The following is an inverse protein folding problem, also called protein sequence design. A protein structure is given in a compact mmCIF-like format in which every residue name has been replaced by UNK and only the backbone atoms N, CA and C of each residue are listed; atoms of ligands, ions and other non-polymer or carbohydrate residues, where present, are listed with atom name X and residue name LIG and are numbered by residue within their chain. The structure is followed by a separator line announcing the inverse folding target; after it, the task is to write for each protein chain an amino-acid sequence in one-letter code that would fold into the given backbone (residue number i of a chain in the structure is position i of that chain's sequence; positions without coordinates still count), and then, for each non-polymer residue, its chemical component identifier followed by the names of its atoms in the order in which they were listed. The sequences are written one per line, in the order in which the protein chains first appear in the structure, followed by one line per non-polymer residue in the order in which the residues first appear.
data_IF_925176949555
#
_entry.id   IF_925176949555
#
_cell.length_a   1.000
_cell.length_b   1.000
_cell.length_c   1.000
_cell.angle_alpha   90.00
_cell.angle_beta   90.00
_cell.angle_gamma   90.00
#
_symmetry.space_group_name_H-M   'P 1'
#
loop_
_entity.id
_entity.type
_entity.pdbx_description
1 polymer ?
#
# COMPACT_ATOMS: atom_id res chain seq x y z
N UNK A 1 10.80 48.20 6.87
CA UNK A 1 11.16 48.28 5.19
C UNK A 1 11.83 47.14 4.60
N UNK A 2 13.60 47.03 5.44
CA UNK A 2 13.57 45.80 5.04
C UNK A 2 13.09 44.78 4.76
N UNK A 3 12.19 44.17 5.60
CA UNK A 3 11.25 42.94 5.79
C UNK A 3 10.36 42.89 4.52
N UNK A 4 9.76 43.81 3.97
CA UNK A 4 8.86 44.41 3.21
C UNK A 4 9.71 43.94 1.71
N UNK A 5 10.77 44.54 1.59
CA UNK A 5 11.83 44.54 0.49
C UNK A 5 12.23 42.97 0.13
N UNK A 6 12.17 41.94 1.43
CA UNK A 6 13.03 40.51 1.24
C UNK A 6 11.52 39.53 0.85
N UNK A 7 10.26 40.17 1.07
CA UNK A 7 8.63 39.60 0.55
C UNK A 7 8.64 40.22 -0.57
N UNK A 8 9.00 40.74 -0.97
CA UNK A 8 9.09 41.17 -2.52
C UNK A 8 9.86 40.43 -3.64
N UNK A 9 11.02 40.45 -3.17
CA UNK A 9 12.29 39.77 -3.73
C UNK A 9 12.09 38.25 -3.56
N UNK A 10 11.49 37.57 -2.60
CA UNK A 10 10.99 36.00 -2.54
C UNK A 10 9.88 36.07 -3.33
N UNK A 11 8.68 37.26 -3.56
CA UNK A 11 7.64 36.65 -4.73
C UNK A 11 8.42 36.90 -5.87
N UNK A 12 9.26 37.77 -6.53
CA UNK A 12 9.70 37.85 -7.61
C UNK A 12 10.35 36.35 -8.21
N UNK A 13 11.01 35.98 -7.08
CA UNK A 13 11.35 35.04 -7.47
C UNK A 13 10.77 33.73 -7.68
N UNK A 14 9.90 33.56 -7.01
CA UNK A 14 8.85 32.63 -7.12
C UNK A 14 8.32 32.82 -8.54
N UNK A 15 7.60 34.00 -8.89
CA UNK A 15 7.02 34.09 -10.13
C UNK A 15 7.29 34.77 -10.64
N UNK A 16 8.81 34.27 -10.89
CA UNK A 16 9.74 34.48 -12.31
C UNK A 16 10.46 33.25 -12.69
N UNK A 17 10.25 32.27 -11.23
CA UNK A 17 10.63 30.81 -12.01
C UNK A 17 9.56 29.76 -12.24
N UNK A 18 8.00 30.47 -11.54
CA UNK A 18 6.91 30.03 -12.15
C UNK A 18 6.66 30.12 -13.72
N UNK A 19 6.96 31.47 -14.05
CA UNK A 19 7.11 31.67 -15.72
C UNK A 19 7.97 31.00 -16.28
N UNK A 20 8.88 31.01 -16.11
CA UNK A 20 10.20 29.91 -16.72
C UNK A 20 9.76 28.55 -16.72
N UNK A 21 9.46 27.97 -15.52
CA UNK A 21 8.46 26.65 -15.86
C UNK A 21 7.54 26.45 -16.69
N UNK A 22 6.17 27.36 -16.68
CA UNK A 22 5.19 26.97 -17.61
C UNK A 22 5.98 27.60 -19.02
N UNK A 23 6.83 28.12 -19.23
CA UNK A 23 7.01 28.34 -20.73
C UNK A 23 7.71 27.53 -21.45
N UNK A 24 8.22 26.17 -20.64
CA UNK A 24 9.13 25.12 -20.51
C UNK A 24 8.38 23.98 -21.61
N UNK A 25 8.46 23.53 -22.55
CA UNK A 25 8.27 22.72 -23.37
C UNK A 25 7.20 21.56 -23.17
N UNK A 26 7.48 21.37 -21.69
CA UNK A 26 6.80 19.93 -21.11
C UNK A 26 5.75 20.59 -20.25
N UNK A 27 5.77 21.54 -19.87
CA UNK A 27 4.57 22.59 -19.17
C UNK A 27 3.46 22.92 -20.52
N UNK A 28 3.36 23.53 -21.65
CA UNK A 28 3.19 23.36 -22.73
C UNK A 28 2.41 22.12 -23.19
N UNK A 29 3.03 21.18 -23.56
CA UNK A 29 2.41 19.67 -23.97
C UNK A 29 1.17 19.49 -22.54
N UNK A 30 2.04 19.55 -21.15
CA UNK A 30 1.20 19.14 -20.08
C UNK A 30 -0.49 19.99 -20.36
N UNK A 31 -0.50 21.37 -20.19
CA UNK A 31 -1.34 22.10 -20.88
C UNK A 31 -2.15 22.00 -21.87
N UNK A 32 -1.90 21.21 -22.55
CA UNK A 32 -2.69 20.73 -23.95
C UNK A 32 -3.70 19.83 -23.58
N UNK A 33 -3.51 18.95 -22.55
CA UNK A 33 -4.49 17.88 -21.82
C UNK A 33 -5.81 18.55 -21.33
N UNK A 34 -6.54 17.96 -21.43
CA UNK A 34 -7.76 18.16 -20.42
C UNK A 34 -7.47 18.25 -18.95
N UNK A 35 -8.46 18.95 -17.92
CA UNK A 35 -8.44 18.76 -16.31
C UNK A 35 -8.87 20.27 -16.23
N UNK A 36 -9.17 20.06 -14.45
CA UNK A 36 -9.42 21.10 -13.98
C UNK A 36 -8.56 22.29 -14.01
N UNK A 37 -8.96 23.64 -14.07
CA UNK A 37 -8.60 24.75 -14.22
C UNK A 37 -7.52 24.72 -12.94
N UNK A 38 -6.09 24.98 -13.36
CA UNK A 38 -4.62 25.15 -12.34
C UNK A 38 -4.73 26.99 -11.60
N UNK A 39 -4.94 27.05 -10.77
CA UNK A 39 -4.72 28.25 -9.94
C UNK A 39 -3.37 28.54 -9.97
N UNK A 40 -2.77 29.86 -10.61
CA UNK A 40 -1.29 29.84 -10.63
C UNK A 40 -0.10 29.95 -9.17
N UNK A 41 0.70 29.25 -9.43
CA UNK A 41 1.43 29.12 -8.93
C UNK A 41 1.24 27.90 -7.62
N UNK A 42 -0.39 27.61 -7.41
CA UNK A 42 -0.58 26.58 -6.94
C UNK A 42 -1.28 25.39 -7.38
N UNK A 43 -1.33 25.61 -8.60
CA UNK A 43 -2.12 24.80 -9.03
C UNK A 43 -3.37 24.21 -8.75
N UNK A 44 -3.42 23.26 -8.77
CA UNK A 44 -5.07 22.29 -8.12
C UNK A 44 -4.44 22.05 -7.06
N UNK A 45 -3.39 22.58 -5.99
CA UNK A 45 -3.16 21.90 -4.65
C UNK A 45 -4.25 22.29 -3.45
N UNK A 46 -5.18 23.31 -3.81
CA UNK A 46 -6.06 24.23 -2.79
C UNK A 46 -7.27 23.22 -3.38
N UNK A 47 -7.67 22.88 -4.34
CA UNK A 47 -8.66 21.96 -4.57
C UNK A 47 -8.96 20.04 -4.41
N UNK A 48 -7.54 19.81 -4.24
CA UNK A 48 -7.09 18.43 -3.53
C UNK A 48 -6.42 18.23 -1.84
N UNK A 49 -6.81 19.71 -1.28
CA UNK A 49 -6.98 19.75 0.33
C UNK A 49 -8.07 19.31 1.05
N UNK A 50 -8.54 18.05 0.76
CA UNK A 50 -10.20 17.54 1.35
C UNK A 50 -9.78 16.10 1.59
N UNK A 51 -10.70 15.43 2.61
CA UNK A 51 -10.58 14.31 3.53
C UNK A 51 -10.15 13.24 2.55
N UNK A 52 -9.24 12.40 2.51
CA UNK A 52 -8.87 11.29 1.67
C UNK A 52 -10.03 10.49 0.85
N UNK A 53 -11.60 10.62 1.58
CA UNK A 53 -12.60 9.22 1.33
C UNK A 53 -12.91 10.43 0.26
N UNK A 54 -13.07 11.84 0.38
CA UNK A 54 -13.79 12.84 -0.39
C UNK A 54 -12.82 12.86 -1.93
N UNK A 55 -11.84 13.29 -1.51
CA UNK A 55 -10.29 13.06 -2.51
C UNK A 55 -10.70 12.04 -3.53
N UNK A 56 -10.70 10.72 -3.48
CA UNK A 56 -11.23 9.31 -3.70
C UNK A 56 -12.33 9.54 -4.78
N UNK A 57 -13.47 10.37 -4.02
CA UNK A 57 -14.42 10.66 -4.73
C UNK A 57 -14.29 11.52 -5.75
N UNK A 58 -13.58 12.53 -5.95
CA UNK A 58 -12.72 13.74 -6.63
C UNK A 58 -12.26 13.04 -7.59
N UNK A 59 -11.31 12.21 -7.53
CA UNK A 59 -10.40 11.67 -8.65
C UNK A 59 -11.18 11.21 -9.58
N UNK A 60 -12.20 9.84 -8.85
CA UNK A 60 -13.02 9.45 -9.35
C UNK A 60 -14.13 10.50 -10.80
N UNK A 61 -14.47 11.46 -10.47
CA UNK A 61 -15.44 12.59 -10.67
C UNK A 61 -14.31 13.29 -12.10
N UNK A 62 -13.40 13.34 -11.68
CA UNK A 62 -12.69 13.82 -12.27
C UNK A 62 -12.21 13.31 -13.82
N UNK A 63 -11.78 11.94 -13.41
CA UNK A 63 -11.74 10.89 -14.01
C UNK A 63 -12.86 10.53 -15.33
N UNK A 64 -14.30 10.22 -14.62
CA UNK A 64 -15.19 10.01 -15.57
C UNK A 64 -15.41 11.59 -16.38
N UNK A 65 -15.11 12.56 -16.35
CA UNK A 65 -15.14 13.90 -16.57
C UNK A 65 -13.58 14.42 -17.95
N UNK A 66 -12.94 13.95 -17.42
CA UNK A 66 -11.88 14.28 -18.84
C UNK A 66 -10.98 12.78 -19.02
N UNK A 67 -12.14 11.84 -19.34
CA UNK A 67 -11.40 10.98 -19.98
C UNK A 67 -10.81 11.06 -21.25
N UNK A 68 -10.05 10.30 -22.12
CA UNK A 68 -9.32 9.33 -21.02
C UNK A 68 -7.51 9.44 -20.56
N UNK A 69 -7.85 10.95 -20.36
CA UNK A 69 -6.34 11.06 -20.11
C UNK A 69 -6.47 12.59 -18.99
N UNK A 70 -6.32 12.92 -18.13
CA UNK A 70 -6.34 14.37 -17.77
C UNK A 70 -4.98 14.92 -16.94
N UNK A 71 -4.69 15.88 -16.83
CA UNK A 71 -3.95 16.57 -15.95
C UNK A 71 -4.22 16.82 -14.80
N UNK A 72 -3.31 17.07 -13.83
CA UNK A 72 -3.10 18.09 -12.73
C UNK A 72 -1.66 18.76 -12.38
N UNK A 73 -1.74 19.79 -11.67
CA UNK A 73 -0.67 20.74 -11.43
C UNK A 73 -0.66 20.68 -9.62
N UNK A 74 0.19 20.04 -8.91
CA UNK A 74 0.97 19.91 -8.02
C UNK A 74 1.90 21.51 -7.71
N UNK A 75 1.66 22.83 -7.91
CA UNK A 75 2.50 23.75 -8.09
C UNK A 75 2.80 23.44 -9.42
N UNK A 76 4.38 23.32 -9.54
CA UNK A 76 5.05 23.27 -10.98
C UNK A 76 5.17 21.95 -11.17
N UNK A 77 4.79 20.68 -10.27
CA UNK A 77 4.91 19.13 -10.48
C UNK A 77 3.67 19.25 -11.52
N UNK A 78 3.65 18.85 -12.42
CA UNK A 78 2.87 18.34 -13.27
C UNK A 78 2.50 16.66 -13.31
N UNK A 79 1.19 16.01 -12.99
CA UNK A 79 0.88 14.76 -12.39
C UNK A 79 -0.01 14.45 -14.03
N UNK A 80 -0.16 13.54 -14.89
CA UNK A 80 -1.03 13.19 -15.52
C UNK A 80 -1.39 11.93 -15.69
N UNK A 81 -3.21 11.92 -15.39
CA UNK A 81 -3.96 10.49 -15.14
C UNK A 81 -4.11 9.57 -16.15
N UNK A 82 -3.94 8.65 -16.51
CA UNK A 82 -4.22 7.61 -17.91
C UNK A 82 -5.27 6.56 -17.57
N UNK A 83 -6.08 6.97 -17.89
CA UNK A 83 -7.37 6.02 -17.63
C UNK A 83 -7.99 4.92 -18.95
N UNK A 84 -7.08 5.09 -19.90
CA UNK A 84 -7.42 4.68 -21.41
C UNK A 84 -6.32 2.60 -20.74
N UNK A 85 -7.55 1.87 -21.52
CA UNK A 85 -6.73 0.70 -21.53
C UNK A 85 -5.55 0.59 -21.69
N UNK A 86 -5.44 0.94 -23.39
CA UNK A 86 -4.54 0.52 -24.51
C UNK A 86 -3.27 1.75 -24.10
N UNK A 87 -3.55 3.07 -23.40
CA UNK A 87 -2.62 3.87 -22.88
C UNK A 87 -1.55 3.66 -21.90
N UNK A 88 -2.69 2.85 -21.01
CA UNK A 88 -2.28 1.86 -19.60
C UNK A 88 -1.36 0.71 -19.91
N UNK A 89 -1.26 -0.03 -20.84
CA UNK A 89 -0.75 -1.26 -21.49
C UNK A 89 0.43 -0.49 -21.74
N UNK A 90 0.55 0.48 -22.85
CA UNK A 90 1.99 0.71 -23.26
C UNK A 90 2.65 1.14 -22.29
N UNK A 91 2.54 1.72 -21.25
CA UNK A 91 2.88 2.37 -19.97
C UNK A 91 3.63 0.90 -19.12
N UNK A 92 2.15 -0.17 -18.79
CA UNK A 92 3.11 -1.17 -17.73
C UNK A 92 3.91 -2.04 -18.33
N UNK A 93 3.77 -1.92 -20.09
CA UNK A 93 4.47 -3.28 -20.47
C UNK A 93 6.18 -2.50 -20.76
N UNK A 94 6.47 -1.20 -20.17
CA UNK A 94 7.55 -0.16 -20.61
C UNK A 94 8.55 -0.67 -19.57
N UNK A 95 9.69 -1.72 -19.80
CA UNK A 95 11.20 -1.19 -18.49
C UNK A 95 11.76 -0.08 -18.44
N UNK A 96 10.94 0.86 -19.26
CA UNK A 96 11.80 2.16 -19.05
C UNK A 96 11.06 3.06 -17.90
N UNK A 97 9.85 2.86 -17.88
CA UNK A 97 8.96 3.52 -16.57
C UNK A 97 8.70 2.78 -15.43
N UNK A 98 9.70 1.65 -14.82
CA UNK A 98 9.91 0.77 -13.67
C UNK A 98 9.76 2.05 -12.28
N UNK A 99 10.57 3.42 -12.63
CA UNK A 99 10.80 3.89 -11.16
C UNK A 99 9.32 4.90 -10.79
N UNK A 100 9.18 4.70 -9.51
CA UNK A 100 7.61 5.38 -9.02
C UNK A 100 8.84 6.77 -8.08
N UNK A 101 7.73 7.55 -8.55
CA UNK A 101 8.54 9.09 -7.87
C UNK A 101 7.53 9.45 -6.91
N UNK A 102 6.97 9.74 -6.99
CA UNK A 102 5.51 10.58 -6.42
C UNK A 102 5.09 9.47 -5.05
N UNK A 103 5.32 10.07 -3.63
CA UNK A 103 4.63 9.77 -2.78
C UNK A 103 5.43 8.41 -2.05
N UNK A 104 5.92 8.01 -3.33
CA UNK A 104 7.20 6.67 -2.70
C UNK A 104 8.14 7.19 -2.05
N UNK A 105 8.68 8.21 -2.07
CA UNK A 105 9.89 8.45 -1.57
C UNK A 105 9.39 8.62 0.01
N UNK A 106 8.14 8.92 0.34
CA UNK A 106 7.90 9.28 2.09
C UNK A 106 7.88 7.31 2.58
N UNK A 107 7.66 6.95 1.44
CA UNK A 107 8.04 4.80 2.09
C UNK A 107 9.23 4.80 2.15
N UNK A 108 10.49 5.65 1.86
CA UNK A 108 11.89 5.36 2.35
C UNK A 108 12.07 5.25 3.72
N UNK A 109 11.41 5.87 4.62
CA UNK A 109 12.01 5.87 5.96
C UNK A 109 11.40 4.56 6.46
N UNK A 110 10.71 3.46 6.18
CA UNK A 110 10.14 2.26 6.44
C UNK A 110 10.56 1.50 5.62
N UNK A 111 10.43 1.28 4.61
CA UNK A 111 10.94 0.10 3.39
C UNK A 111 12.07 0.05 2.87
N UNK A 112 13.07 1.44 2.93
CA UNK A 112 14.32 1.65 2.60
C UNK A 112 14.49 1.66 1.19
N UNK A 113 15.69 0.56 0.95
CA UNK A 113 15.70 0.03 -0.96
C UNK A 113 14.94 -0.93 -0.26
N UNK A 114 13.69 -1.51 -0.24
CA UNK A 114 12.67 -2.70 -0.37
C UNK A 114 11.99 -2.57 -2.35
N UNK A 115 11.86 -3.88 -2.27
CA UNK A 115 11.10 -4.21 -3.78
C UNK A 115 9.95 -2.97 -4.07
N UNK A 116 9.32 -2.13 -3.55
CA UNK A 116 8.46 -1.48 -3.75
C UNK A 116 9.28 -0.13 -4.09
N UNK A 117 9.94 0.35 -3.61
CA UNK A 117 10.56 1.55 -3.56
C UNK A 117 12.59 1.41 -4.25
N UNK A 118 12.45 0.15 -5.02
CA UNK A 118 14.51 0.14 -5.05
C UNK A 118 13.56 0.21 -6.92
N UNK A 119 15.02 0.92 -7.49
CA UNK A 119 14.52 1.72 -9.27
C UNK A 119 15.86 0.70 -9.96
N UNK A 120 15.23 0.36 -10.80
CA UNK A 120 16.02 -0.27 -12.30
C UNK A 120 16.91 -2.07 -11.78
N UNK A 121 17.65 -1.63 -11.81
CA UNK A 121 18.59 -3.06 -11.70
C UNK A 121 18.50 -3.58 -10.34
N UNK A 122 18.27 -2.92 -9.08
CA UNK A 122 18.08 -3.22 -7.47
C UNK A 122 16.68 -4.05 -7.52
N UNK A 123 15.96 -3.11 -8.17
CA UNK A 123 13.89 -4.01 -8.22
C UNK A 123 14.09 -5.39 -8.92
N UNK A 124 15.01 -5.14 -10.20
CA UNK A 124 15.28 -6.49 -10.98
C UNK A 124 15.70 -7.53 -10.28
N UNK A 125 16.80 -7.45 -9.73
CA UNK A 125 17.69 -8.48 -8.65
C UNK A 125 16.50 -9.41 -7.30
N UNK A 126 16.10 -8.13 -6.97
CA UNK A 126 15.31 -8.59 -6.08
C UNK A 126 13.89 -9.53 -6.53
N UNK A 127 13.39 -8.92 -7.70
CA UNK A 127 12.24 -9.79 -8.01
C UNK A 127 12.35 -11.11 -8.39
N UNK A 128 13.62 -10.96 -9.19
CA UNK A 128 14.16 -12.22 -9.49
C UNK A 128 14.33 -12.83 -8.52
N UNK A 129 14.95 -12.93 -7.56
CA UNK A 129 14.90 -13.29 -6.22
C UNK A 129 13.67 -13.85 -5.04
N UNK A 130 12.46 -13.16 -5.74
CA UNK A 130 11.23 -13.08 -4.67
C UNK A 130 10.25 -14.12 -5.37
N UNK A 131 10.51 -14.03 -7.22
CA UNK A 131 9.12 -14.74 -8.05
C UNK A 131 9.17 -16.32 -7.67
N UNK A 132 9.92 -16.79 -7.72
CA UNK A 132 9.93 -18.40 -7.11
C UNK A 132 9.50 -18.52 -5.95
N UNK A 133 8.87 -18.16 -5.06
CA UNK A 133 8.19 -17.74 -3.71
C UNK A 133 6.93 -17.91 -4.08
N UNK A 134 6.52 -17.40 -5.21
CA UNK A 134 5.11 -17.10 -5.58
C UNK A 134 5.11 -17.94 -6.50
N UNK A 135 5.50 -18.81 -6.94
CA UNK A 135 5.38 -19.86 -7.95
C UNK A 135 3.90 -21.27 -7.09
N UNK A 136 3.31 -21.55 -8.35
CA UNK A 136 1.84 -22.61 -7.78
C UNK A 136 2.22 -23.43 -6.98
N UNK A 137 3.62 -24.22 -7.15
CA UNK A 137 4.04 -25.18 -6.10
C UNK A 137 4.23 -25.13 -4.69
N UNK A 138 5.11 -23.57 -4.64
CA UNK A 138 4.76 -23.36 -3.06
C UNK A 138 3.89 -22.33 -2.50
N UNK A 139 2.57 -21.73 -3.55
CA UNK A 139 1.44 -21.71 -3.05
C UNK A 139 0.78 -22.86 -2.46
N UNK A 140 0.93 -23.89 -2.78
CA UNK A 140 0.18 -25.30 -2.83
C UNK A 140 0.48 -25.77 -0.84
N UNK A 141 1.75 -25.50 -0.76
CA UNK A 141 1.93 -25.77 1.00
C UNK A 141 1.30 -24.48 1.54
N UNK A 142 0.84 -23.10 1.37
CA UNK A 142 0.43 -22.17 2.33
C UNK A 142 -0.87 -22.19 2.20
N UNK A 143 -1.75 -23.33 1.45
CA UNK A 143 -3.10 -23.11 1.14
C UNK A 143 -3.28 -24.22 2.37
N UNK A 144 -2.58 -25.19 3.36
CA UNK A 144 -2.83 -25.74 4.78
C UNK A 144 -2.68 -24.57 5.58
N UNK A 145 -1.59 -23.48 5.47
CA UNK A 145 -1.45 -22.18 6.71
C UNK A 145 -2.53 -21.91 6.36
N UNK A 146 -3.41 -21.15 4.97
CA UNK A 146 -4.25 -20.39 5.08
C UNK A 146 -5.50 -21.36 5.15
N UNK A 147 -5.92 -22.59 5.36
CA UNK A 147 -6.98 -23.07 5.67
C UNK A 147 -7.16 -23.16 7.20
N UNK A 148 -6.33 -23.43 8.03
CA UNK A 148 -5.75 -23.34 9.57
C UNK A 148 -6.53 -21.93 9.91
N UNK A 149 -5.76 -20.78 9.58
CA UNK A 149 -5.80 -19.31 9.78
C UNK A 149 -7.05 -18.95 10.07
N UNK A 150 -8.10 -19.80 8.38
CA UNK A 150 -9.47 -19.01 7.88
C UNK A 150 -10.24 -19.87 8.87
N UNK A 151 -9.97 -21.29 9.37
CA UNK A 151 -10.93 -21.75 10.45
C UNK A 151 -10.80 -21.28 11.63
N UNK A 152 -9.40 -20.93 12.20
CA UNK A 152 -9.44 -20.09 13.42
C UNK A 152 -10.11 -18.63 13.50
N UNK A 153 -10.38 -17.61 12.77
CA UNK A 153 -10.75 -16.50 12.25
C UNK A 153 -12.46 -16.93 12.66
N UNK A 154 -12.61 -18.03 11.85
CA UNK A 154 -14.34 -18.74 11.34
C UNK A 154 -14.76 -18.78 13.31
N UNK A 155 -13.82 -19.58 13.82
CA UNK A 155 -14.04 -19.68 15.38
C UNK A 155 -13.84 -18.33 16.38
N UNK A 156 -13.34 -17.48 15.76
CA UNK A 156 -13.44 -16.09 16.78
C UNK A 156 -14.69 -15.04 16.26
N UNK A 157 -14.90 -15.75 15.09
CA UNK A 157 -16.33 -15.11 14.78
C UNK A 157 -17.52 -15.62 15.01
N UNK A 158 -17.62 -16.76 15.06
CA UNK A 158 -18.76 -17.32 16.22
C UNK A 158 -18.69 -17.66 17.11
N UNK A 159 -17.55 -17.33 18.11
CA UNK A 159 -17.88 -16.93 19.26
C UNK A 159 -18.46 -15.82 20.00
N UNK A 160 -18.96 -14.87 18.59
CA UNK A 160 -19.43 -13.40 19.29
C UNK A 160 -20.55 -13.88 19.26
N UNK A 161 -21.19 -15.27 19.36
CA UNK A 161 -22.75 -15.72 19.28
C UNK A 161 -23.70 -14.77 18.13
N UNK A 162 -25.00 -14.59 18.29
CA UNK A 162 -26.09 -14.32 17.78
C UNK A 162 -26.05 -12.82 17.68
N UNK A 163 -24.72 -12.13 17.45
CA UNK A 163 -24.86 -10.64 17.30
C UNK A 163 -24.96 -10.21 15.85
N UNK A 164 -26.15 -9.28 15.13
CA UNK A 164 -26.70 -9.14 14.35
C UNK A 164 -26.03 -8.30 13.33
N UNK A 165 -24.97 -7.69 13.98
CA UNK A 165 -23.48 -6.62 13.22
C UNK A 165 -22.78 -6.90 14.13
N UNK A 166 -21.63 -7.67 13.18
CA UNK A 166 -20.41 -7.79 13.05
C UNK A 166 -19.81 -7.22 12.02
N UNK A 167 -18.38 -6.27 12.66
CA UNK A 167 -17.27 -5.88 11.34
C UNK A 167 -16.23 -7.02 11.29
N UNK A 168 -16.91 -7.32 10.15
CA UNK A 168 -15.13 -8.34 9.71
C UNK A 168 -13.89 -8.04 9.41
N UNK A 169 -13.34 -6.75 8.99
CA UNK A 169 -12.28 -6.09 8.78
C UNK A 169 -11.21 -6.66 9.90
N UNK A 170 -11.44 -6.20 11.28
CA UNK A 170 -10.71 -6.97 12.00
C UNK A 170 -10.25 -8.12 11.68
N UNK A 171 -11.04 -9.18 12.44
CA UNK A 171 -10.54 -10.97 11.40
C UNK A 171 -10.43 -10.66 11.04
N UNK A 172 -10.73 -10.72 9.69
CA UNK A 172 -9.92 -11.05 8.05
C UNK A 172 -8.18 -10.05 8.26
N UNK A 173 -8.13 -8.79 8.55
CA UNK A 173 -6.98 -8.37 8.99
C UNK A 173 -5.87 -9.37 9.97
N UNK A 174 -6.34 -9.89 10.90
CA UNK A 174 -5.63 -10.72 11.89
C UNK A 174 -5.53 -12.17 11.12
N UNK A 175 -6.56 -12.56 10.29
CA UNK A 175 -6.24 -13.78 9.67
C UNK A 175 -5.17 -13.64 8.19
N UNK A 176 -5.30 -12.50 7.74
CA UNK A 176 -4.15 -12.30 7.18
C UNK A 176 -2.98 -12.21 7.28
N UNK A 177 -2.47 -11.47 8.10
CA UNK A 177 -1.60 -11.19 8.89
C UNK A 177 -0.89 -12.24 9.58
N UNK A 178 -1.56 -13.27 9.89
CA UNK A 178 -0.96 -14.74 10.63
C UNK A 178 -0.96 -15.61 9.29
N UNK A 179 -1.51 -15.14 8.53
CA UNK A 179 -1.58 -16.31 7.06
C UNK A 179 0.23 -15.81 6.24
N UNK A 180 0.53 -14.36 6.38
CA UNK A 180 1.72 -13.44 6.09
C UNK A 180 3.10 -14.51 6.99
N UNK A 181 3.10 -14.30 8.03
CA UNK A 181 3.86 -14.53 9.07
C UNK A 181 4.21 -16.04 9.20
N UNK A 182 3.13 -16.81 9.00
CA UNK A 182 3.26 -18.24 9.27
C UNK A 182 3.68 -18.55 7.56
N UNK A 183 3.24 -18.29 6.72
CA UNK A 183 3.72 -18.88 4.97
C UNK A 183 5.07 -17.89 4.52
N UNK A 184 5.26 -16.92 4.80
CA UNK A 184 6.32 -16.12 4.01
C UNK A 184 7.85 -16.10 5.37
N UNK A 185 7.42 -16.11 6.98
CA UNK A 185 8.34 -16.10 8.30
C UNK A 185 8.37 -17.04 8.70
N UNK A 186 7.51 -18.31 8.52
CA UNK A 186 7.80 -19.56 9.27
C UNK A 186 7.27 -19.15 10.82
N UNK A 187 6.84 -18.22 11.35
CA UNK A 187 6.35 -17.51 12.80
C UNK A 187 5.13 -17.51 12.88
N UNK A 188 4.47 -18.34 14.11
CA UNK A 188 3.50 -18.54 14.04
C UNK A 188 2.55 -17.37 15.52
N UNK A 189 2.25 -16.37 15.34
CA UNK A 189 1.52 -15.08 16.02
C UNK A 189 0.37 -16.19 16.45
N UNK A 190 0.38 -17.09 17.48
CA UNK A 190 -0.01 -17.36 19.10
C UNK A 190 -0.18 -16.98 19.92
N UNK A 191 0.21 -16.58 20.85
CA UNK A 191 0.41 -15.81 21.79
C UNK A 191 -0.53 -14.68 22.06
N UNK A 192 -1.21 -14.16 23.36
CA UNK A 192 -1.37 -13.12 24.12
C UNK A 192 -0.89 -11.94 23.28
N UNK A 193 0.50 -12.05 23.82
CA UNK A 193 1.79 -10.78 23.35
C UNK A 193 1.66 -10.56 22.10
N UNK A 194 1.72 -11.92 21.23
CA UNK A 194 1.81 -11.56 19.67
C UNK A 194 1.04 -11.02 19.31
N UNK A 195 -0.73 -11.46 19.91
CA UNK A 195 -1.64 -10.62 18.96
C UNK A 195 -1.58 -9.46 19.23
N UNK A 196 -1.18 -8.95 20.50
CA UNK A 196 -1.06 -7.52 20.56
C UNK A 196 0.07 -6.68 19.74
N UNK A 197 0.78 -7.30 19.42
CA UNK A 197 2.41 -7.06 18.83
C UNK A 197 1.46 -6.82 17.17
N UNK A 198 1.28 -8.09 16.77
CA UNK A 198 0.34 -7.84 15.63
C UNK A 198 -0.76 -6.21 15.32
N UNK A 199 -1.44 -6.07 16.21
CA UNK A 199 -2.41 -5.24 16.30
C UNK A 199 -1.63 -3.65 16.65
N UNK A 200 -0.84 -3.68 17.05
CA UNK A 200 0.45 -2.76 16.98
C UNK A 200 0.78 -2.21 15.69
N UNK A 201 1.80 -3.39 15.01
CA UNK A 201 1.86 -3.36 14.01
C UNK A 201 1.08 -2.78 12.90
N UNK A 202 -0.30 -3.30 13.01
CA UNK A 202 -1.40 -3.38 11.84
C UNK A 202 -1.53 -1.91 12.14
N UNK A 203 -1.89 -0.90 12.98
CA UNK A 203 -2.35 0.26 13.51
C UNK A 203 -1.00 1.14 12.84
N UNK A 204 0.14 0.99 13.32
CA UNK A 204 1.40 1.13 12.56
C UNK A 204 1.57 1.23 11.31
N UNK A 205 0.67 0.28 10.26
CA UNK A 205 1.14 0.54 8.96
C UNK A 205 0.01 1.11 8.54
N UNK A 206 -1.37 1.53 8.80
CA UNK A 206 -2.56 2.51 8.85
C UNK A 206 -1.94 4.04 8.72
N UNK A 207 -0.97 4.07 10.31
CA UNK A 207 -0.50 5.22 10.57
C UNK A 207 0.36 5.69 9.12
N UNK A 208 1.34 4.74 9.22
CA UNK A 208 2.24 5.59 8.13
C UNK A 208 1.70 5.51 6.72
N UNK A 209 0.56 4.91 6.26
CA UNK A 209 -0.22 4.95 5.35
C UNK A 209 -0.93 6.51 5.02
N UNK A 210 -1.57 6.77 6.16
CA UNK A 210 -2.19 7.90 6.40
C UNK A 210 -1.10 9.32 6.10
N UNK A 211 0.24 9.18 6.69
CA UNK A 211 0.93 10.16 6.67
C UNK A 211 1.49 10.20 5.29
N UNK A 212 2.07 9.11 4.52
CA UNK A 212 2.18 9.04 3.14
C UNK A 212 1.23 9.89 2.14
N UNK A 213 0.03 9.20 2.11
CA UNK A 213 -1.33 10.15 2.18
C UNK A 213 -1.34 11.84 2.02
N UNK A 214 -1.02 11.99 3.05
CA UNK A 214 -0.99 13.67 3.57
C UNK A 214 -0.20 14.24 3.29
N UNK A 215 1.08 13.87 2.87
CA UNK A 215 2.29 14.48 2.53
C UNK A 215 2.43 14.38 1.04
N UNK A 216 1.89 13.19 0.16
CA UNK A 216 1.93 13.10 -1.31
C UNK A 216 1.14 13.84 -1.88
N UNK A 217 0.18 14.40 -1.31
CA UNK A 217 -1.18 15.46 -1.84
C UNK A 217 -0.12 17.13 -1.46
N UNK A 218 0.69 17.07 -0.91
CA UNK A 218 1.41 18.36 -0.23
C UNK A 218 3.02 17.92 -0.18
N UNK A 219 3.52 17.98 -1.76
CA UNK A 219 4.79 18.31 -2.18
C UNK A 219 5.69 19.18 -1.46
N UNK A 220 5.11 20.43 -0.98
CA UNK A 220 5.73 21.44 -0.33
C UNK A 220 6.34 21.27 1.20
N UNK A 221 5.87 19.66 1.42
CA UNK A 221 5.95 19.21 3.12
C UNK A 221 7.49 18.36 2.95
N UNK A 222 8.53 18.63 2.48
CA UNK A 222 9.74 18.13 2.50
C UNK A 222 10.42 17.28 4.06
N UNK A 223 11.16 16.17 3.55
CA UNK A 223 11.77 15.46 4.88
C UNK A 223 12.19 16.58 5.88
N UNK A 224 13.18 17.34 5.62
CA UNK A 224 13.57 18.68 6.27
C UNK A 224 12.50 19.04 7.14
N UNK A 225 11.44 19.76 6.77
CA UNK A 225 10.06 20.44 7.53
C UNK A 225 9.59 19.23 8.29
N UNK A 226 9.78 18.08 8.28
CA UNK A 226 9.19 17.13 9.32
C UNK A 226 9.60 17.84 10.66
N UNK A 227 10.89 18.18 10.94
CA UNK A 227 11.61 18.54 12.01
C UNK A 227 10.79 19.93 12.80
N UNK A 228 10.36 20.68 12.15
CA UNK A 228 9.48 21.71 12.34
C UNK A 228 7.95 21.45 12.48
N UNK A 229 7.88 20.14 12.60
CA UNK A 229 6.19 19.53 12.69
C UNK A 229 6.21 18.61 13.80
N UNK A 230 6.40 19.05 15.64
CA UNK A 230 6.89 18.42 15.86
C UNK A 230 5.70 17.01 16.50
N UNK A 231 4.26 17.04 15.83
CA UNK A 231 3.41 16.23 16.08
C UNK A 231 3.33 15.20 15.14
N UNK A 232 3.75 15.91 13.41
CA UNK A 232 3.49 14.79 12.82
C UNK A 232 5.23 13.77 12.98
N UNK A 233 6.07 14.65 13.03
CA UNK A 233 7.52 13.85 13.69
C UNK A 233 7.25 12.85 14.66
N UNK A 234 6.44 13.11 15.59
CA UNK A 234 6.60 12.35 16.93
C UNK A 234 5.91 11.12 16.38
N UNK A 235 4.48 11.35 15.36
CA UNK A 235 3.77 10.30 14.77
C UNK A 235 4.21 9.21 14.27
N UNK A 236 5.41 9.95 12.90
CA UNK A 236 5.68 9.35 12.32
C UNK A 236 7.04 8.02 12.91
N UNK A 237 7.88 8.86 13.72
CA UNK A 237 8.67 8.09 14.75
C UNK A 237 8.10 7.11 15.65
N UNK A 238 7.11 7.23 15.89
CA UNK A 238 6.00 6.04 17.21
C UNK A 238 5.74 5.02 16.12
N UNK A 239 5.22 5.29 15.22
CA UNK A 239 4.52 4.30 13.74
C UNK A 239 6.18 3.49 13.33
N UNK A 240 6.79 4.33 13.01
CA UNK A 240 8.40 3.82 12.14
C UNK A 240 8.81 2.40 13.38
N UNK A 241 8.58 3.15 14.83
CA UNK A 241 9.19 1.97 16.04
C UNK A 241 8.61 1.07 16.20
N UNK A 242 7.13 1.17 16.02
CA UNK A 242 6.65 -0.48 16.50
C UNK A 242 6.52 -0.97 14.85
N UNK A 243 7.02 -0.76 13.49
CA UNK A 243 6.88 -1.28 12.52
C UNK A 243 8.63 -1.98 12.22
N UNK A 244 9.60 -1.25 12.54
CA UNK A 244 10.43 -1.71 12.74
C UNK A 244 11.02 -3.11 13.44
N UNK A 245 10.06 -2.46 15.16
CA UNK A 245 10.28 -3.40 16.00
C UNK A 245 9.71 -5.13 15.59
N UNK A 246 8.51 -4.77 14.89
CA UNK A 246 7.66 -5.85 14.86
C UNK A 246 8.46 -7.01 13.84
N UNK A 247 9.30 -6.32 12.53
CA UNK A 247 9.62 -7.13 12.18
C UNK A 247 11.39 -7.48 12.43
N UNK A 248 11.72 -6.43 13.24
CA UNK A 248 12.92 -7.11 13.74
C UNK A 248 12.75 -8.07 14.64
N UNK A 249 12.22 -8.40 15.39
CA UNK A 249 11.25 -9.81 16.68
C UNK A 249 11.25 -10.86 15.38
N UNK A 250 10.22 -10.54 14.43
CA UNK A 250 10.20 -11.77 13.45
C UNK A 250 10.92 -12.32 12.38
N UNK A 251 12.54 -11.70 12.31
CA UNK A 251 13.74 -12.09 11.70
C UNK A 251 14.71 -12.04 12.57
N UNK A 252 14.52 -11.99 13.77
CA UNK A 252 15.55 -12.46 15.07
C UNK A 252 14.71 -13.80 15.12
N UNK A 253 13.55 -13.87 15.73
CA UNK A 253 13.28 -15.30 15.66
C UNK A 253 13.47 -16.54 14.46
N UNK A 254 13.71 -16.07 13.31
CA UNK A 254 13.75 -16.90 12.34
C UNK A 254 15.17 -17.03 12.57
N UNK A 255 15.88 -16.30 12.86
CA UNK A 255 17.50 -16.53 13.14
C UNK A 255 17.77 -17.44 13.66
N UNK A 256 16.97 -17.24 15.13
CA UNK A 256 17.48 -18.68 16.09
C UNK A 256 16.61 -19.28 15.93
N UNK A 257 15.88 -19.45 15.13
CA UNK A 257 15.39 -21.06 14.73
C UNK A 257 16.05 -21.69 13.80
N UNK A 258 17.03 -20.81 12.54
CA UNK A 258 18.09 -21.38 11.50
C UNK A 258 19.33 -21.94 12.17
N UNK A 259 19.33 -21.04 13.36
CA UNK A 259 20.40 -21.57 14.30
C UNK A 259 20.58 -23.31 15.38
N UNK A 260 19.35 -23.04 15.84
CA UNK A 260 19.18 -24.34 16.46
C UNK A 260 19.04 -25.34 16.00
N UNK A 261 18.69 -25.36 14.79
CA UNK A 261 18.11 -26.26 13.48
C UNK A 261 19.67 -26.87 12.83
N UNK A 262 20.67 -25.83 13.28
CA UNK A 262 21.46 -26.43 12.16
C UNK A 262 21.94 -25.91 11.10
N UNK A 263 20.93 -24.91 10.39
CA UNK A 263 20.86 -24.47 9.02
C UNK A 263 20.17 -25.94 7.85
N UNK A 264 19.60 -26.77 8.22
CA UNK A 264 19.26 -27.71 7.60
C UNK A 264 18.61 -27.07 6.80
N UNK A 265 17.10 -26.30 6.96
CA UNK A 265 16.49 -26.10 5.66
C UNK A 265 17.45 -24.79 5.02
N UNK A 266 19.11 -24.23 4.76
CA UNK A 266 19.36 -23.59 4.24
C UNK A 266 20.35 -24.17 3.41
N UNK A 267 20.70 -25.45 3.91
CA UNK A 267 21.91 -26.53 3.22
C UNK A 267 21.10 -26.83 2.13
N UNK A 268 19.99 -27.14 1.93
CA UNK A 268 18.85 -27.70 0.69
C UNK A 268 19.68 -26.57 -0.54
N UNK A 269 19.59 -25.22 -0.21
CA UNK A 269 20.29 -24.04 -1.20
C UNK A 269 21.38 -23.63 -1.60
N UNK A 270 22.44 -25.18 -1.03
CA UNK A 270 23.70 -25.13 -1.57
C UNK A 270 24.47 -23.70 -1.33
N UNK A 271 24.44 -23.10 -0.35
CA UNK A 271 24.84 -21.89 0.17
C UNK A 271 26.33 -22.56 1.29
N UNK A 272 27.59 -22.11 0.60
CA UNK A 272 28.36 -22.80 0.94
C UNK A 272 29.12 -21.97 2.43
N UNK A 273 29.10 -23.27 3.51
CA UNK A 273 29.21 -22.64 4.95
C UNK A 273 30.32 -21.52 5.61
N UNK A 274 31.48 -21.30 4.30
CA UNK A 274 32.62 -20.99 5.46
C UNK A 274 32.69 -19.44 5.12
N UNK A 275 32.20 -18.86 4.31
CA UNK A 275 32.02 -16.81 4.02
C UNK A 275 30.27 -16.23 5.32
N UNK A 276 30.02 -17.23 6.40
CA UNK A 276 28.71 -17.46 6.49
C UNK A 276 27.72 -16.45 7.06
N UNK A 277 28.26 -15.72 8.06
CA UNK A 277 28.07 -14.59 8.39
C UNK A 277 27.14 -13.25 7.48
N UNK A 278 28.08 -13.29 6.71
CA UNK A 278 27.47 -11.89 5.86
C UNK A 278 26.63 -12.54 5.01
N UNK A 279 26.58 -13.73 4.02
CA UNK A 279 25.58 -14.24 3.34
C UNK A 279 24.01 -14.55 4.31
N UNK A 280 23.91 -15.03 5.49
CA UNK A 280 22.81 -14.95 5.79
C UNK A 280 22.50 -13.46 6.16
N UNK A 281 23.17 -12.67 6.89
CA UNK A 281 23.29 -11.28 6.97
C UNK A 281 22.15 -10.85 5.96
N UNK A 282 22.58 -10.87 4.50
CA UNK A 282 22.16 -10.64 3.51
C UNK A 282 20.69 -11.10 3.43
N UNK A 283 20.68 -12.42 3.49
CA UNK A 283 19.07 -13.33 3.28
C UNK A 283 18.18 -12.69 4.20
N UNK A 284 18.49 -12.57 5.43
CA UNK A 284 17.39 -11.82 6.67
C UNK A 284 17.49 -10.91 6.01
N UNK A 285 18.11 -9.84 5.87
CA UNK A 285 17.98 -8.49 5.55
C UNK A 285 16.64 -8.33 4.25
N UNK A 286 17.24 -9.19 2.81
CA UNK A 286 16.32 -9.55 2.29
C UNK A 286 14.53 -9.71 2.46
N UNK A 287 14.58 -10.99 3.40
CA UNK A 287 13.87 -11.81 3.94
C UNK A 287 12.85 -10.10 4.56
N UNK A 288 13.28 -9.40 5.64
CA UNK A 288 13.36 -8.35 6.31
C UNK A 288 12.05 -7.77 5.36
N UNK A 289 13.22 -7.17 4.18
CA UNK A 289 12.69 -5.79 2.89
C UNK A 289 12.00 -6.16 2.17
N UNK A 290 11.48 -7.88 2.03
CA UNK A 290 10.01 -8.57 1.35
C UNK A 290 8.77 -8.70 2.54
N UNK A 291 8.69 -8.50 3.80
CA UNK A 291 8.20 -8.83 4.78
C UNK A 291 7.63 -7.09 4.48
N UNK A 292 8.59 -6.19 5.22
CA UNK A 292 7.96 -4.98 4.83
C UNK A 292 6.88 -4.50 3.35
N UNK A 293 7.27 -4.90 2.53
CA UNK A 293 6.84 -4.99 1.24
C UNK A 293 5.62 -5.97 1.44
N UNK A 294 5.61 -7.03 1.23
CA UNK A 294 4.73 -7.47 1.25
C UNK A 294 3.11 -7.48 2.35
N UNK A 295 3.70 -7.24 3.66
CA UNK A 295 3.13 -6.68 4.53
C UNK A 295 2.32 -5.23 4.23
N UNK A 296 3.09 -3.89 3.80
CA UNK A 296 2.81 -2.43 3.49
C UNK A 296 1.68 -3.45 2.40
N UNK A 297 1.77 -3.68 0.81
CA UNK A 297 0.96 -3.79 -0.12
C UNK A 297 -0.39 -4.55 0.37
N UNK A 298 -0.02 -5.93 1.29
CA UNK A 298 -1.23 -6.34 1.52
C UNK A 298 -2.45 -5.64 2.58
N UNK A 299 -1.47 -5.32 3.80
CA UNK A 299 -2.45 -4.75 4.95
C UNK A 299 -2.84 -3.08 4.32
N UNK A 300 -1.75 -2.31 3.70
CA UNK A 300 -2.70 -1.16 3.46
C UNK A 300 -3.59 -0.91 2.39
N UNK A 301 -3.29 -1.87 1.57
CA UNK A 301 -4.85 -2.07 0.72
C UNK A 301 -5.92 -2.52 1.28
N UNK A 302 -6.19 -3.27 2.24
CA UNK A 302 -7.12 -4.40 2.64
C UNK A 302 -7.47 -4.86 1.40
N UNK A 303 -6.93 -5.52 0.64
CA UNK A 303 -7.52 -5.25 -1.08
C UNK A 303 -8.15 -7.03 -0.97
N UNK A 304 -7.15 -7.68 -0.22
CA UNK A 304 -8.16 -9.09 0.02
C UNK A 304 -9.35 -8.88 0.86
N UNK A 305 -9.45 -7.84 1.48
CA UNK A 305 -10.22 -7.88 2.69
C UNK A 305 -11.69 -7.04 1.97
N UNK A 306 -11.64 -6.29 1.14
CA UNK A 306 -12.67 -5.35 -0.05
C UNK A 306 -12.63 -6.65 -0.86
N UNK A 307 -12.12 -6.66 -1.38
CA UNK A 307 -12.42 -7.97 -2.34
C UNK A 307 -13.16 -8.85 -2.18
N UNK A 308 -13.26 -9.28 -0.62
CA UNK A 308 -13.85 -10.43 0.10
C UNK A 308 -15.42 -9.67 0.49
N UNK A 309 -15.24 -8.47 0.43
CA UNK A 309 -16.91 -7.65 1.15
C UNK A 309 -17.18 -7.42 -0.40
N UNK A 310 -16.66 -7.05 -1.45
CA UNK A 310 -17.49 -6.85 -2.63
C UNK A 310 -17.90 -8.30 -3.32
N UNK A 311 -17.53 -9.06 -3.41
CA UNK A 311 -17.73 -10.92 -3.48
C UNK A 311 -19.34 -10.94 -2.40
N UNK A 312 -19.03 -10.62 -1.14
CA UNK A 312 -20.25 -10.71 -0.52
C UNK A 312 -21.16 -10.45 -0.81
N UNK A 313 -21.01 -8.41 -1.10
CA UNK A 313 -22.21 -7.92 -1.17
C UNK A 313 -22.73 -8.34 -3.30
N UNK A 314 -21.81 -9.11 -3.85
CA UNK A 314 -22.17 -9.69 -4.73
C UNK A 314 -23.07 -10.72 -4.78
N UNK A 315 -22.51 -11.50 -3.79
CA UNK A 315 -23.55 -12.79 -3.49
C UNK A 315 -24.92 -12.66 -2.58
N UNK A 316 -24.86 -11.70 -1.70
CA UNK A 316 -26.04 -10.71 -1.43
C UNK A 316 -27.29 -10.35 -2.06
N UNK A 317 -26.29 -9.75 -3.03
CA UNK A 317 -27.40 -9.41 -4.52
C UNK A 317 -27.80 -10.46 -4.86
N UNK A 318 -27.18 -11.65 -5.33
CA UNK A 318 -27.62 -12.62 -6.30
C UNK A 318 -28.63 -13.28 -5.48
N UNK A 319 -28.39 -13.39 -4.35
CA UNK A 319 -29.38 -13.96 -3.63
C UNK A 319 -30.82 -14.00 -3.42
N UNK A 320 -30.66 -12.38 -3.13
CA UNK A 320 -31.90 -11.66 -3.14
C UNK A 320 -32.51 -11.84 -4.47
N UNK A 321 -31.89 -11.42 -5.92
CA UNK A 321 -32.33 -11.22 -6.67
C UNK A 321 -33.15 -12.91 -7.25
N UNK A 322 -31.98 -13.94 -6.49
CA UNK A 322 -32.84 -15.38 -6.68
C UNK A 322 -33.79 -15.58 -6.01
N UNK A 323 -34.12 -15.02 -5.01
CA UNK A 323 -35.76 -14.92 -3.78
C UNK A 323 -36.65 -14.56 -4.30
N UNK A 324 -36.39 -13.49 -5.17
CA UNK A 324 -37.26 -12.46 -5.65
C UNK A 324 -38.22 -13.14 -6.61
N UNK A 325 -36.87 -13.66 -7.55
CA UNK A 325 -37.49 -14.74 -8.82
C UNK A 325 -38.59 -15.52 -7.91
N UNK A 326 -37.92 -16.60 -7.36
CA UNK A 326 -38.89 -17.60 -6.18
C UNK A 326 -40.06 -17.15 -6.00
N UNK A 327 -39.95 -15.68 -5.57
CA UNK A 327 -41.07 -15.24 -4.97
C UNK A 327 -42.09 -14.68 -5.94
N UNK A 328 -41.84 -14.13 -7.11
CA UNK A 328 -42.22 -14.21 -8.13
C UNK A 328 -43.05 -15.09 -9.03
N UNK A 329 -42.65 -16.18 -9.03
CA UNK A 329 -42.93 -17.69 -9.64
C UNK A 329 -44.08 -18.53 -8.55
N UNK A 330 -44.26 -17.83 -7.35
CA UNK A 330 -45.01 -18.83 -6.37
C UNK A 330 -45.71 -17.21 -6.27
N UNK A 331 -45.87 -16.38 -6.80
CA UNK A 331 -47.15 -15.28 -6.56
C UNK A 331 -47.99 -15.85 -8.25
N UNK A 332 -46.89 -15.85 -9.15
CA UNK A 332 -47.72 -15.87 -10.49
C UNK A 332 -48.42 -17.71 -10.60
N UNK A 333 -47.90 -18.83 -9.32
CA UNK A 333 -48.62 -20.07 -9.21
C UNK A 333 -49.67 -20.07 -8.31
N UNK A 334 -49.89 -18.92 -7.41
CA UNK A 334 -51.18 -18.66 -6.07
C UNK A 334 -52.42 -17.65 -7.76
N UNK A 335 -51.97 -16.95 -8.59
CA UNK A 335 -53.20 -16.57 -9.35
C UNK A 335 -53.46 -17.64 -10.38
N UNK A 336 -53.56 -18.56 -9.94
CA UNK A 336 -53.72 -19.67 -11.12
C UNK A 336 -54.50 -21.22 -10.86
N UNK A 337 -54.81 -20.82 -9.28
CA UNK A 337 -55.97 -21.66 -8.66
C UNK A 337 -57.33 -21.51 -8.59
#
# INVERSE_FOLDING_TARGET
MIAIYVILALALVIVSNYIYFRTNRTARVIDALPGPEAIPVLGNLLQIQIPPVKLFELFREWGSKYYPVYRLWFSIIPVVFIQHPDDIEILLMSYKHINKELGYEHLYSWLQSGLLTSSDKKWHQRRKLLTPAFHSNVLEKYMEITFEQSNRAVKDVSSLGKATNVDLLPYCSKCTLNIICESAMGVSLTSEEDNKDAVDYKNAIHKIGSIVVYRTIRPYILDWMLHFMPKLMKETKSALGHLNGFTNKIVNERREYHVNTGYQQLNDLNLDANEDANVYGILYDAHSKVLKHFTFVILSNDTTIREFDVCRQKTKTRHARSAALGRKKRFDRRRWN
#
